data_IF_360356812852
#
_entry.id   IF_360356812852
#
_cell.length_a   1.000
_cell.length_b   1.000
_cell.length_c   1.000
_cell.angle_alpha   90.00
_cell.angle_beta   90.00
_cell.angle_gamma   90.00
#
_symmetry.space_group_name_H-M   'P 1'
#
loop_
_entity.id
_entity.type
_entity.pdbx_description
1 polymer ?
#
# COMPACT_ATOMS: atom_id res chain seq x y z
N UNK A 1 -6.60 23.07 15.16
CA UNK A 1 -6.56 22.54 13.76
C UNK A 1 -7.04 21.17 13.38
N UNK A 2 -5.69 19.98 13.66
CA UNK A 2 -6.13 19.04 12.96
C UNK A 2 -7.49 18.07 13.35
N UNK A 3 -8.20 18.12 14.80
CA UNK A 3 -9.42 18.13 15.09
C UNK A 3 -10.54 18.45 14.42
N UNK A 4 -10.15 19.68 14.75
CA UNK A 4 -11.40 20.52 14.32
C UNK A 4 -11.51 20.56 12.51
N UNK A 5 -11.01 20.29 11.85
CA UNK A 5 -10.52 19.46 10.33
C UNK A 5 -11.54 18.11 10.07
N UNK A 6 -10.94 17.55 11.18
CA UNK A 6 -11.84 15.82 11.40
C UNK A 6 -13.39 16.37 11.61
N UNK A 7 -13.84 17.09 12.52
CA UNK A 7 -15.25 16.89 12.77
C UNK A 7 -15.67 18.10 11.59
N UNK A 8 -14.66 18.62 10.72
CA UNK A 8 -15.11 19.31 9.95
C UNK A 8 -15.78 18.44 8.30
N UNK A 9 -14.63 17.59 8.12
CA UNK A 9 -15.16 16.71 7.09
C UNK A 9 -16.29 15.61 7.47
N UNK A 10 -16.19 15.54 8.93
CA UNK A 10 -17.45 14.66 9.44
C UNK A 10 -19.46 14.98 8.96
N UNK A 11 -19.17 16.05 9.21
CA UNK A 11 -20.48 17.21 9.00
C UNK A 11 -20.39 17.31 7.48
N UNK A 12 -19.10 17.58 6.79
CA UNK A 12 -19.83 17.98 5.43
C UNK A 12 -19.73 16.20 4.75
N UNK A 13 -20.03 15.36 5.06
CA UNK A 13 -20.66 14.30 4.85
C UNK A 13 -22.05 14.09 4.35
N UNK A 14 -22.83 14.61 6.13
CA UNK A 14 -23.93 14.32 5.81
C UNK A 14 -24.99 15.77 5.09
N UNK A 15 -24.09 16.83 5.28
CA UNK A 15 -24.84 17.73 3.97
C UNK A 15 -24.45 17.63 2.62
N UNK A 16 -23.21 16.73 2.44
CA UNK A 16 -23.05 16.49 0.47
C UNK A 16 -23.90 15.67 0.49
N UNK A 17 -24.17 14.36 1.65
CA UNK A 17 -24.94 13.64 1.23
C UNK A 17 -26.61 13.69 0.89
N UNK A 18 -26.92 14.15 1.66
CA UNK A 18 -28.76 15.18 1.37
C UNK A 18 -28.47 16.09 -0.24
N UNK A 19 -27.41 16.86 -0.39
CA UNK A 19 -27.36 17.50 -1.49
C UNK A 19 -27.46 16.87 -2.60
N UNK A 20 -26.63 15.74 -2.10
CA UNK A 20 -26.42 14.40 -3.62
C UNK A 20 -28.11 13.39 -3.62
N UNK A 21 -28.57 13.64 -2.51
CA UNK A 21 -30.02 13.13 -2.70
C UNK A 21 -30.80 13.98 -3.23
N UNK A 22 -30.70 15.37 -3.62
CA UNK A 22 -32.00 16.27 -4.21
C UNK A 22 -31.08 16.20 -6.09
N UNK A 23 -30.00 16.27 -5.28
CA UNK A 23 -29.35 16.38 -6.96
C UNK A 23 -28.17 15.71 -7.09
N UNK A 24 -28.02 14.00 -7.97
CA UNK A 24 -27.75 13.12 -7.80
C UNK A 24 -26.11 13.07 -9.21
N UNK A 25 -26.68 14.16 -10.26
CA UNK A 25 -25.94 14.15 -11.42
C UNK A 25 -24.99 15.10 -11.29
N UNK A 26 -25.07 16.20 -10.24
CA UNK A 26 -24.36 17.45 -9.95
C UNK A 26 -23.45 16.84 -9.48
N UNK A 27 -21.76 17.61 -10.81
CA UNK A 27 -20.36 16.84 -9.97
C UNK A 27 -19.78 17.65 -9.29
N UNK A 28 -20.11 18.88 -8.99
CA UNK A 28 -19.77 19.56 -7.69
C UNK A 28 -19.83 18.61 -6.45
N UNK A 29 -21.18 18.72 -6.44
CA UNK A 29 -21.95 17.77 -4.91
C UNK A 29 -21.26 16.67 -5.24
N UNK A 30 -21.15 15.47 -5.89
CA UNK A 30 -20.27 14.23 -6.01
C UNK A 30 -18.66 14.52 -5.83
N UNK A 31 -18.23 15.19 -6.71
CA UNK A 31 -16.97 15.59 -6.19
C UNK A 31 -16.74 15.68 -4.41
N UNK A 32 -17.11 16.89 -4.44
CA UNK A 32 -17.16 16.99 -2.48
C UNK A 32 -17.26 16.06 -1.89
N UNK A 33 -18.15 15.39 -2.42
CA UNK A 33 -19.08 13.93 -1.53
C UNK A 33 -17.57 13.23 -1.34
N UNK A 34 -17.14 13.18 -2.79
CA UNK A 34 -16.06 12.03 -2.86
C UNK A 34 -14.70 12.11 -1.94
N UNK A 35 -14.43 13.17 -2.24
CA UNK A 35 -13.08 14.36 -1.05
C UNK A 35 -13.34 13.78 0.20
N UNK A 36 -14.92 13.64 0.72
CA UNK A 36 -14.73 13.98 2.43
C UNK A 36 -15.05 12.02 2.62
N UNK A 37 -15.26 11.47 1.70
CA UNK A 37 -14.68 10.27 1.71
C UNK A 37 -13.99 9.43 1.49
N UNK A 38 -12.99 10.08 0.53
CA UNK A 38 -11.40 10.00 0.66
C UNK A 38 -10.80 10.20 1.61
N UNK A 39 -11.05 11.17 2.61
CA UNK A 39 -10.40 12.06 3.44
C UNK A 39 -11.03 11.22 5.01
N UNK A 40 -11.75 10.47 4.63
CA UNK A 40 -12.31 9.48 5.64
C UNK A 40 -12.05 8.31 6.03
N UNK A 41 -11.28 8.09 4.54
CA UNK A 41 -11.10 6.43 4.10
C UNK A 41 -12.45 5.60 3.91
N UNK A 42 -13.71 6.28 3.79
CA UNK A 42 -15.17 5.64 3.78
C UNK A 42 -15.04 4.72 2.66
N UNK A 43 -15.54 3.55 3.25
CA UNK A 43 -15.85 2.27 2.25
C UNK A 43 -17.09 2.81 1.11
N UNK A 44 -17.79 3.98 1.27
CA UNK A 44 -18.51 4.41 0.19
C UNK A 44 -17.92 4.98 -0.94
N UNK A 45 -16.90 5.34 -1.38
CA UNK A 45 -16.06 5.51 -2.37
C UNK A 45 -15.74 4.22 -2.84
N UNK A 46 -16.67 3.92 -3.72
CA UNK A 46 -16.76 2.29 -4.07
C UNK A 46 -16.06 2.60 -5.90
N UNK A 47 -15.72 1.73 -6.33
CA UNK A 47 -15.45 1.36 -7.73
C UNK A 47 -17.07 1.81 -8.62
N UNK A 48 -18.35 1.94 -7.76
CA UNK A 48 -19.29 2.27 -8.71
C UNK A 48 -19.96 3.71 -8.37
N UNK A 49 -19.33 3.79 -7.21
CA UNK A 49 -19.89 5.67 -7.13
C UNK A 49 -18.66 6.47 -8.35
N UNK A 50 -17.24 5.86 -7.86
CA UNK A 50 -16.90 6.60 -8.65
C UNK A 50 -16.57 6.47 -10.28
N UNK A 51 -17.11 5.48 -10.66
CA UNK A 51 -17.68 4.82 -12.28
C UNK A 51 -18.88 6.27 -12.71
N UNK A 52 -19.84 6.46 -11.74
CA UNK A 52 -20.33 7.60 -11.80
C UNK A 52 -20.20 8.96 -11.72
N UNK A 53 -19.19 9.18 -11.05
CA UNK A 53 -18.12 10.26 -11.07
C UNK A 53 -17.43 10.34 -12.16
N UNK A 54 -16.62 9.88 -13.37
CA UNK A 54 -16.19 9.42 -14.24
C UNK A 54 -17.07 10.11 -15.04
N UNK A 55 -18.40 9.80 -14.97
CA UNK A 55 -19.56 10.20 -16.34
C UNK A 55 -20.05 11.47 -16.25
N UNK A 56 -20.49 12.04 -15.15
CA UNK A 56 -20.75 13.47 -14.65
C UNK A 56 -19.40 14.59 -14.71
N UNK A 57 -18.44 14.17 -14.39
CA UNK A 57 -17.31 14.60 -14.49
C UNK A 57 -16.18 14.15 -15.18
N UNK A 58 -16.08 14.01 -16.58
CA UNK A 58 -15.15 13.17 -17.15
C UNK A 58 -13.84 13.75 -17.49
N UNK A 59 -13.65 14.82 -17.25
CA UNK A 59 -12.53 16.22 -16.93
C UNK A 59 -11.66 15.89 -15.73
N UNK A 60 -12.12 15.33 -14.56
CA UNK A 60 -11.59 15.60 -13.31
C UNK A 60 -10.35 14.26 -13.65
N UNK A 61 -9.51 14.57 -12.50
CA UNK A 61 -8.05 13.27 -12.79
C UNK A 61 -8.78 12.85 -11.11
N UNK A 62 -9.22 12.76 -10.56
CA UNK A 62 -9.50 12.89 -8.98
C UNK A 62 -10.30 11.48 -8.82
N UNK A 63 -11.18 10.81 -9.95
CA UNK A 63 -12.04 9.82 -10.22
C UNK A 63 -11.31 8.68 -10.42
N UNK A 64 -10.21 8.79 -11.19
CA UNK A 64 -9.42 7.73 -11.94
C UNK A 64 -8.01 7.82 -11.02
N UNK A 65 -7.91 8.48 -9.62
CA UNK A 65 -6.68 8.92 -8.57
C UNK A 65 -7.08 7.53 -8.00
N UNK A 66 -8.18 8.24 -7.72
CA UNK A 66 -9.09 7.33 -6.38
C UNK A 66 -9.47 5.88 -6.95
N UNK A 67 -9.67 5.75 -8.03
CA UNK A 67 -9.82 4.31 -8.51
C UNK A 67 -8.62 3.33 -8.63
N UNK A 68 -7.47 4.51 -8.65
CA UNK A 68 -6.25 3.40 -8.88
C UNK A 68 -5.65 2.97 -7.51
N UNK A 69 -5.89 3.87 -6.58
CA UNK A 69 -5.92 3.36 -5.17
C UNK A 69 -6.69 2.25 -4.40
N UNK A 70 -7.85 2.04 -5.13
CA UNK A 70 -8.66 1.02 -4.74
C UNK A 70 -8.29 -0.41 -5.51
N UNK A 71 -7.75 -0.12 -6.74
CA UNK A 71 -6.79 -1.19 -7.54
C UNK A 71 -5.87 -1.73 -6.63
N UNK A 72 -5.02 -0.67 -6.21
CA UNK A 72 -3.85 -1.12 -5.96
C UNK A 72 -3.64 -1.93 -4.49
N UNK A 73 -5.13 -1.94 -4.00
CA UNK A 73 -5.64 -2.37 -2.76
C UNK A 73 -5.91 -3.78 -2.72
N UNK A 74 -6.34 -4.04 -3.81
CA UNK A 74 -6.99 -5.30 -4.66
C UNK A 74 -5.78 -6.04 -5.60
N UNK A 75 -4.71 -5.29 -5.64
CA UNK A 75 -3.21 -5.85 -6.02
C UNK A 75 -3.32 -6.07 -7.66
N UNK A 76 -4.52 -4.95 -8.47
CA UNK A 76 -4.42 -4.86 -9.76
C UNK A 76 -3.87 -3.75 -10.08
N UNK A 77 -2.33 -4.10 -9.78
CA UNK A 77 -1.54 -2.97 -10.45
C UNK A 77 -1.20 -2.63 -11.99
N UNK A 78 -1.66 -3.36 -13.09
CA UNK A 78 -2.14 -2.93 -14.31
C UNK A 78 -3.31 -2.00 -14.13
N UNK A 79 -4.59 -2.56 -13.41
CA UNK A 79 -5.46 -1.63 -13.57
C UNK A 79 -5.84 -0.32 -12.84
N UNK A 80 -4.77 -0.69 -11.75
CA UNK A 80 -4.07 1.58 -11.06
C UNK A 80 -3.27 1.76 -12.31
N UNK A 81 -2.38 0.79 -13.11
CA UNK A 81 -2.08 1.63 -13.39
C UNK A 81 -2.36 2.42 -14.94
N UNK A 82 -3.37 1.79 -15.63
CA UNK A 82 -4.42 2.41 -16.55
C UNK A 82 -4.87 3.49 -15.92
N UNK A 83 -5.61 3.86 -15.01
CA UNK A 83 -6.60 5.02 -14.17
C UNK A 83 -4.90 5.89 -13.68
N UNK A 84 -4.07 5.88 -13.65
CA UNK A 84 -3.39 6.55 -13.16
C UNK A 84 -2.57 7.34 -14.58
N UNK A 85 -2.56 7.04 -15.16
CA UNK A 85 -2.65 7.30 -16.75
C UNK A 85 -3.68 8.32 -17.05
N UNK A 86 -4.85 7.42 -17.33
CA UNK A 86 -6.08 8.41 -17.08
C UNK A 86 -5.85 9.49 -16.10
N UNK A 87 -5.86 9.68 -15.27
CA UNK A 87 -5.95 10.87 -14.49
C UNK A 87 -4.53 11.68 -14.64
N UNK A 88 -3.30 11.28 -15.19
CA UNK A 88 -2.15 12.26 -15.67
C UNK A 88 -2.44 13.07 -16.42
N UNK A 89 -3.30 12.31 -17.70
CA UNK A 89 -4.34 13.14 -18.96
C UNK A 89 -5.22 14.03 -18.56
N UNK A 90 -5.88 14.11 -17.28
CA UNK A 90 -6.43 15.07 -17.08
C UNK A 90 -5.81 16.23 -16.13
N UNK A 91 -4.72 16.53 -15.60
CA UNK A 91 -4.21 16.83 -14.76
C UNK A 91 -2.98 17.64 -15.89
N UNK A 92 -3.68 18.61 -16.60
CA UNK A 92 -3.27 19.24 -17.74
C UNK A 92 -2.56 20.17 -17.28
N UNK A 93 -3.97 20.99 -16.54
CA UNK A 93 -3.76 22.31 -15.62
C UNK A 93 -2.75 22.18 -14.69
N UNK A 94 -2.65 21.43 -14.17
CA UNK A 94 -1.58 21.16 -12.96
C UNK A 94 0.12 20.20 -13.54
N UNK A 95 1.33 21.39 -13.67
CA UNK A 95 2.30 20.77 -14.09
C UNK A 95 2.94 19.66 -12.81
N UNK A 96 2.29 20.12 -11.54
CA UNK A 96 3.45 19.12 -10.30
C UNK A 96 2.21 18.33 -9.91
N UNK A 97 0.92 17.81 -10.17
CA UNK A 97 0.74 16.91 -10.08
C UNK A 97 0.33 16.01 -11.57
N UNK A 98 0.84 16.33 -12.60
CA UNK A 98 1.12 15.99 -13.59
C UNK A 98 2.82 14.90 -13.54
N UNK A 99 3.43 15.73 -12.92
CA UNK A 99 4.77 15.01 -12.69
C UNK A 99 4.52 14.39 -11.63
N UNK A 100 3.89 14.37 -10.36
CA UNK A 100 3.47 13.33 -9.08
C UNK A 100 3.03 12.46 -9.74
N UNK A 101 1.79 11.88 -10.62
CA UNK A 101 1.41 10.95 -10.92
C UNK A 101 1.81 10.34 -11.82
N UNK A 102 2.80 10.92 -12.96
CA UNK A 102 3.79 9.69 -13.79
C UNK A 102 5.13 9.58 -12.86
N UNK A 103 5.22 9.75 -11.95
CA UNK A 103 6.20 9.20 -11.14
C UNK A 103 5.42 8.22 -10.35
N UNK A 104 4.52 8.48 -9.53
CA UNK A 104 3.50 7.14 -8.95
C UNK A 104 2.77 6.07 -10.01
N UNK A 105 2.92 6.39 -11.55
CA UNK A 105 2.69 5.40 -12.55
C UNK A 105 3.50 4.58 -12.97
N UNK A 106 4.97 5.21 -12.73
CA UNK A 106 5.95 4.34 -13.27
C UNK A 106 6.53 3.14 -12.34
N UNK A 107 6.43 3.98 -10.92
CA UNK A 107 6.41 3.22 -9.41
C UNK A 107 5.67 1.71 -9.73
N UNK A 108 3.99 2.24 -9.80
CA UNK A 108 2.91 1.20 -10.24
C UNK A 108 3.64 -0.49 -11.25
N UNK A 109 4.25 0.35 -12.18
CA UNK A 109 4.47 -0.47 -13.51
C UNK A 109 5.65 -1.47 -13.02
N UNK A 110 6.79 -0.69 -12.77
CA UNK A 110 7.84 -1.30 -12.27
C UNK A 110 7.64 -2.27 -11.50
N UNK A 111 6.90 -1.96 -10.42
CA UNK A 111 6.06 -2.81 -9.18
C UNK A 111 5.54 -4.32 -9.87
N UNK A 112 4.50 -3.80 -10.52
CA UNK A 112 3.98 -4.68 -11.91
C UNK A 112 4.97 -5.72 -12.56
N UNK A 113 5.74 -5.24 -13.35
CA UNK A 113 6.97 -6.19 -13.84
C UNK A 113 7.58 -6.75 -12.82
N UNK A 114 7.71 -6.56 -11.63
CA UNK A 114 8.57 -7.42 -10.62
C UNK A 114 7.43 -8.23 -10.16
N UNK A 115 6.44 -7.60 -9.33
CA UNK A 115 6.03 -8.57 -8.90
C UNK A 115 4.80 -9.97 -9.80
N UNK A 116 4.82 -9.59 -11.06
CA UNK A 116 4.30 -10.42 -11.99
C UNK A 116 4.45 -11.79 -12.12
N UNK A 117 5.89 -11.92 -11.99
CA UNK A 117 6.61 -13.10 -11.80
C UNK A 117 6.70 -13.75 -10.53
N UNK A 118 6.12 -13.40 -9.59
CA UNK A 118 6.33 -13.86 -7.60
C UNK A 118 5.51 -15.06 -7.86
N UNK A 119 5.75 -15.55 -6.60
CA UNK A 119 4.79 -16.87 -6.19
C UNK A 119 3.96 -16.37 -5.28
N UNK A 120 2.25 -16.18 -5.02
CA UNK A 120 1.38 -15.45 -4.16
C UNK A 120 1.21 -16.39 -2.95
N UNK A 121 0.94 -16.22 -1.74
CA UNK A 121 0.58 -17.31 -0.56
C UNK A 121 -0.41 -16.51 -0.12
N UNK A 122 -1.42 -16.09 0.41
CA UNK A 122 -3.02 -16.04 1.20
C UNK A 122 -3.25 -16.46 2.68
N UNK A 123 -3.10 -15.77 3.51
CA UNK A 123 -3.90 -16.07 5.05
C UNK A 123 -4.90 -15.14 5.12
N UNK A 124 -5.61 -15.00 5.79
CA UNK A 124 -7.15 -14.66 6.91
C UNK A 124 -6.93 -13.25 6.51
N UNK A 125 -5.35 -12.65 6.65
CA UNK A 125 -5.13 -10.92 6.75
C UNK A 125 -3.97 -10.87 5.98
N UNK A 126 -3.51 -11.49 4.87
CA UNK A 126 -2.27 -10.95 4.25
C UNK A 126 -2.17 -11.81 2.97
N UNK A 127 -1.32 -11.36 2.15
CA UNK A 127 -0.69 -11.77 0.99
C UNK A 127 0.40 -11.94 0.92
N UNK A 128 1.24 -12.76 0.68
CA UNK A 128 2.71 -12.63 0.80
C UNK A 128 2.91 -13.06 -0.36
N UNK A 129 4.03 -12.16 -1.37
CA UNK A 129 4.86 -12.52 -2.55
C UNK A 129 6.08 -12.61 -2.41
N UNK A 130 6.60 -13.50 -3.29
CA UNK A 130 8.23 -13.94 -2.87
C UNK A 130 8.58 -14.57 -4.58
N UNK A 131 9.91 -14.21 -4.72
CA UNK A 131 10.86 -14.71 -6.10
C UNK A 131 11.32 -15.83 -5.38
N UNK A 132 11.23 -17.26 -5.35
CA UNK A 132 12.15 -18.22 -5.40
C UNK A 132 11.10 -19.60 -5.57
N UNK A 133 11.98 -20.63 -5.04
CA UNK A 133 11.64 -22.07 -5.02
C UNK A 133 10.59 -22.53 -3.90
N UNK A 134 9.79 -23.17 -3.73
CA UNK A 134 8.80 -23.25 -2.59
C UNK A 134 9.23 -24.06 -1.58
N UNK A 135 9.74 -23.29 -0.40
CA UNK A 135 10.59 -23.98 0.95
C UNK A 135 8.62 -24.16 1.92
N UNK A 136 7.86 -24.83 1.86
CA UNK A 136 6.61 -24.60 2.25
C UNK A 136 6.91 -24.44 4.06
N UNK A 137 8.11 -24.72 4.50
CA UNK A 137 8.36 -24.58 5.83
C UNK A 137 8.63 -23.25 6.52
N UNK A 138 9.10 -22.46 5.78
CA UNK A 138 9.56 -21.24 5.50
C UNK A 138 8.19 -20.57 5.68
N UNK A 139 7.59 -20.81 4.47
CA UNK A 139 6.56 -19.90 4.28
C UNK A 139 5.05 -20.03 5.59
N UNK A 140 5.42 -21.41 6.17
CA UNK A 140 3.98 -21.39 7.29
C UNK A 140 4.80 -20.59 8.15
N UNK A 141 6.19 -20.83 8.55
CA UNK A 141 6.86 -19.67 9.83
C UNK A 141 6.36 -18.26 9.42
N UNK A 142 6.40 -17.57 8.79
CA UNK A 142 6.27 -16.68 8.00
C UNK A 142 4.86 -15.80 8.10
N UNK A 143 3.72 -16.91 7.58
CA UNK A 143 2.65 -16.48 8.21
C UNK A 143 1.95 -16.47 8.93
N UNK A 144 2.53 -17.50 9.97
CA UNK A 144 2.44 -17.75 11.55
C UNK A 144 2.41 -16.48 12.22
N UNK A 145 4.21 -15.78 11.80
CA UNK A 145 4.49 -14.47 12.52
C UNK A 145 3.59 -13.72 11.94
N UNK A 146 3.14 -13.41 10.47
CA UNK A 146 2.34 -12.47 10.17
C UNK A 146 0.68 -12.11 10.95
N UNK A 147 0.17 -12.94 11.38
CA UNK A 147 -0.72 -13.35 11.67
C UNK A 147 -0.88 -13.72 13.57
N UNK A 148 0.17 -13.82 14.06
CA UNK A 148 -0.03 -13.94 15.48
C UNK A 148 0.14 -11.85 15.46
N UNK A 149 1.29 -11.61 14.65
CA UNK A 149 1.63 -9.81 14.62
C UNK A 149 0.35 -8.88 14.43
N UNK A 150 -0.51 -9.46 13.71
CA UNK A 150 -2.21 -8.94 13.32
C UNK A 150 -2.94 -8.79 14.67
N UNK A 151 -3.03 -9.80 15.63
CA UNK A 151 -3.89 -10.15 16.63
C UNK A 151 -3.56 -9.40 17.26
N UNK A 152 -1.90 -8.90 17.74
CA UNK A 152 -1.01 -8.32 19.00
C UNK A 152 -1.32 -7.03 18.51
N UNK A 153 -1.23 -6.59 17.68
CA UNK A 153 -0.61 -5.20 17.10
C UNK A 153 -2.30 -4.57 17.24
N UNK A 154 -3.03 -5.21 16.45
CA UNK A 154 -4.18 -5.21 16.45
C UNK A 154 -5.47 -4.42 17.38
N UNK A 155 -5.03 -5.81 18.77
CA UNK A 155 -5.51 -5.50 20.23
C UNK A 155 -4.88 -4.37 20.96
N UNK A 156 -3.57 -4.14 20.71
CA UNK A 156 -2.45 -3.04 21.19
C UNK A 156 -3.54 -1.77 20.64
N UNK A 157 -3.65 -1.47 19.83
CA UNK A 157 -4.04 -0.62 19.18
C UNK A 157 -5.74 -0.65 19.14
N UNK A 158 -6.34 -1.42 19.67
CA UNK A 158 -7.80 -1.42 19.17
C UNK A 158 -8.62 -1.20 17.74
N UNK A 159 -7.54 -1.65 16.56
CA UNK A 159 -7.80 -1.35 15.56
C UNK A 159 -7.37 -2.85 14.46
N UNK A 160 -7.85 -3.50 13.87
CA UNK A 160 -7.83 -3.95 12.83
C UNK A 160 -8.04 -3.94 11.38
N UNK A 161 -7.37 -3.70 10.48
CA UNK A 161 -7.09 -3.64 9.16
C UNK A 161 -8.13 -4.55 8.37
N UNK A 162 -9.52 -4.19 7.37
CA UNK A 162 -9.98 -5.15 7.42
C UNK A 162 -9.38 -5.12 5.69
N UNK A 163 -8.95 -4.59 5.21
CA UNK A 163 -7.79 -4.87 3.99
C UNK A 163 -7.12 -5.87 3.90
N UNK A 164 -6.82 -7.40 3.45
CA UNK A 164 -5.54 -7.83 2.79
C UNK A 164 -4.00 -6.89 3.21
N UNK A 165 -3.28 -7.35 3.81
CA UNK A 165 -1.80 -6.34 3.86
C UNK A 165 -0.84 -6.99 2.85
N UNK A 166 -0.37 -6.65 1.67
CA UNK A 166 0.44 -6.99 0.87
C UNK A 166 1.95 -6.83 1.51
N UNK A 167 2.65 -8.23 1.58
CA UNK A 167 3.49 -8.46 2.15
C UNK A 167 4.58 -8.93 1.15
N UNK A 168 5.83 -8.36 0.43
CA UNK A 168 6.57 -8.94 -0.40
C UNK A 168 7.91 -9.13 0.05
N UNK A 169 8.51 -10.43 -0.68
CA UNK A 169 9.85 -11.09 0.25
C UNK A 169 10.89 -11.06 -0.64
N UNK A 170 11.80 -10.44 -0.01
CA UNK A 170 12.97 -10.21 -1.00
C UNK A 170 14.09 -10.95 -0.88
N UNK A 171 14.77 -11.43 -1.07
CA UNK A 171 16.35 -12.61 -1.36
C UNK A 171 17.26 -11.20 -1.39
N UNK A 172 17.99 -11.80 -0.15
CA UNK A 172 19.06 -10.83 0.18
C UNK A 172 19.90 -9.80 -0.94
N UNK A 173 20.63 -10.00 -1.81
CA UNK A 173 20.90 -8.73 -2.84
C UNK A 173 19.85 -8.15 -3.76
N UNK A 174 18.86 -8.68 -3.44
CA UNK A 174 17.69 -8.16 -4.59
C UNK A 174 17.16 -6.45 -3.77
N UNK A 175 16.75 -6.66 -1.87
CA UNK A 175 16.01 -5.98 -1.45
C UNK A 175 16.58 -4.47 -1.55
N UNK A 176 17.92 -4.57 -1.17
CA UNK A 176 18.07 -3.25 -1.20
C UNK A 176 18.22 -2.40 -2.51
N UNK A 177 18.83 -3.10 -3.27
CA UNK A 177 18.58 -2.63 -5.01
C UNK A 177 16.99 -2.39 -5.28
N UNK A 178 16.16 -2.96 -4.59
CA UNK A 178 14.63 -2.76 -5.26
C UNK A 178 13.70 -1.81 -4.73
N UNK A 179 14.16 -1.57 -3.09
CA UNK A 179 13.67 -0.78 -2.29
C UNK A 179 14.57 0.20 -1.98
N UNK A 180 14.94 0.62 -2.43
CA UNK A 180 16.21 1.75 -1.95
C UNK A 180 16.80 2.14 -0.16
N UNK A 181 16.41 0.85 0.24
CA UNK A 181 16.84 0.89 1.85
C UNK A 181 18.46 1.24 2.24
N UNK A 182 18.34 1.92 3.65
CA UNK A 182 20.13 0.99 4.12
C UNK A 182 19.86 0.24 3.74
N UNK A 183 21.72 -0.33 4.66
CA UNK A 183 21.82 -1.71 4.71
C UNK A 183 21.29 -2.50 5.57
N UNK A 184 21.11 -1.63 6.83
CA UNK A 184 20.78 -1.94 7.93
C UNK A 184 18.99 -2.46 8.41
N UNK A 185 18.13 -2.11 7.15
CA UNK A 185 17.04 -2.29 7.06
C UNK A 185 16.65 -3.53 6.64
N UNK A 186 16.13 -4.63 7.72
CA UNK A 186 15.05 -5.79 7.22
C UNK A 186 13.92 -5.52 6.56
N UNK A 187 13.08 -4.58 7.19
CA UNK A 187 11.45 -4.00 6.39
C UNK A 187 11.55 -2.69 6.27
N UNK A 188 10.54 -2.32 5.20
CA UNK A 188 10.27 -1.21 4.39
C UNK A 188 8.68 -1.45 4.40
N UNK A 189 8.34 -0.09 4.82
CA UNK A 189 6.72 0.08 4.49
C UNK A 189 7.09 1.01 3.06
N UNK A 190 6.29 0.45 1.66
CA UNK A 190 5.83 1.06 1.14
C UNK A 190 4.38 2.04 0.80
N UNK A 191 4.52 3.19 1.05
CA UNK A 191 3.19 4.08 1.48
C UNK A 191 2.10 4.20 0.25
N UNK A 192 2.91 4.66 -0.86
CA UNK A 192 2.99 4.46 -2.51
C UNK A 192 1.90 3.28 -2.84
N UNK A 193 2.48 2.36 -2.50
CA UNK A 193 1.96 1.02 -2.78
C UNK A 193 0.86 -0.22 -2.00
N UNK A 194 1.22 0.44 -0.39
CA UNK A 194 0.32 -0.02 0.14
C UNK A 194 1.54 -1.52 0.66
N UNK A 195 2.55 -1.71 0.49
CA UNK A 195 2.97 -2.73 0.81
C UNK A 195 4.04 -3.09 1.77
N UNK A 196 4.38 -3.83 2.24
CA UNK A 196 5.33 -4.15 3.52
C UNK A 196 6.56 -5.16 2.80
N UNK A 197 7.50 -3.98 2.35
CA UNK A 197 8.51 -5.23 1.72
C UNK A 197 9.70 -5.89 3.09
N UNK A 198 10.32 -6.73 2.94
CA UNK A 198 11.18 -7.66 3.65
C UNK A 198 11.67 -8.39 3.26
N UNK A 199 13.12 -8.03 4.02
CA UNK A 199 14.44 -8.76 2.88
C UNK A 199 14.28 -10.09 4.20
N UNK A 200 14.01 -11.37 3.29
CA UNK A 200 14.84 -12.75 3.57
C UNK A 200 15.89 -12.87 3.65
N UNK A 201 16.58 -13.65 5.32
CA UNK A 201 17.72 -14.00 5.08
C UNK A 201 17.61 -15.53 4.58
N UNK A 202 18.37 -16.01 3.39
CA UNK A 202 18.26 -17.55 3.45
C UNK A 202 18.72 -17.93 4.89
N UNK A 203 17.86 -19.35 5.39
CA UNK A 203 18.20 -20.41 6.57
C UNK A 203 19.99 -20.71 6.15
N UNK A 204 20.83 -20.26 7.28
CA UNK A 204 22.19 -20.98 7.07
C UNK A 204 22.12 -22.32 6.51
N UNK A 205 22.57 -22.10 5.18
CA UNK A 205 23.08 -23.51 4.35
C UNK A 205 23.77 -24.43 5.52
N UNK A 206 23.10 -25.26 5.88
CA UNK A 206 23.91 -26.77 6.42
C UNK A 206 24.74 -27.20 5.57
N UNK A 207 25.55 -26.79 5.42
CA UNK A 207 26.87 -27.22 4.47
C UNK A 207 27.86 -28.05 5.52
N UNK A 208 27.74 -29.43 5.73
CA UNK A 208 29.24 -30.12 6.56
C UNK A 208 30.16 -29.89 6.24
N UNK A 209 30.00 -29.02 7.82
CA UNK A 209 31.78 -27.96 7.43
C UNK A 209 31.42 -27.35 8.85
N UNK A 210 31.40 -27.75 9.87
CA UNK A 210 32.09 -27.45 11.33
C UNK A 210 31.54 -26.00 11.59
N UNK A 211 30.53 -25.63 12.40
CA UNK A 211 30.76 -24.29 12.63
C UNK A 211 29.96 -24.15 13.76
N UNK A 212 31.07 -23.88 15.23
CA UNK A 212 30.94 -23.72 16.55
C UNK A 212 29.44 -22.05 16.53
N UNK A 213 28.54 -23.08 17.59
CA UNK A 213 27.76 -22.44 18.16
C UNK A 213 28.84 -20.84 18.87
N UNK A 214 28.20 -19.66 18.45
CA UNK A 214 28.30 -18.37 19.29
C UNK A 214 27.24 -17.65 19.74
N UNK A 215 25.98 -18.04 20.84
CA UNK A 215 25.48 -17.15 21.59
C UNK A 215 26.19 -16.51 22.37
N UNK A 216 26.30 -15.22 22.46
CA UNK A 216 26.65 -14.87 23.51
C UNK A 216 27.27 -13.61 22.60
N UNK A 217 27.30 -12.32 22.72
CA UNK A 217 27.66 -11.39 24.04
C UNK A 217 27.36 -10.14 23.49
N UNK A 218 26.22 -9.16 24.80
CA UNK A 218 25.97 -7.91 25.20
C UNK A 218 27.68 -6.88 24.84
N UNK A 219 27.32 -5.86 24.53
CA UNK A 219 28.07 -4.79 24.39
C UNK A 219 29.18 -4.15 22.79
N UNK A 220 28.40 -3.53 22.30
CA UNK A 220 29.47 -2.37 21.69
C UNK A 220 29.08 -1.01 22.46
N UNK A 221 29.82 -0.29 22.34
CA UNK A 221 30.06 1.41 22.95
C UNK A 221 29.64 2.58 21.98
N UNK A 222 29.23 3.50 22.51
CA UNK A 222 29.01 4.77 21.45
C UNK A 222 30.15 5.61 21.32
N UNK A 223 30.91 5.74 20.35
CA UNK A 223 32.00 6.31 19.93
C UNK A 223 31.69 7.73 19.50
N UNK A 224 31.85 8.74 20.52
CA UNK A 224 32.07 10.22 19.83
C UNK A 224 33.09 10.45 19.29
N UNK A 225 33.22 11.12 18.06
CA UNK A 225 34.78 11.78 18.10
C UNK A 225 34.58 13.18 18.23
N UNK A 226 35.16 13.67 18.76
CA UNK A 226 35.59 14.93 19.30
C UNK A 226 35.58 15.93 17.90
#
# INVERSE_FOLDING_TARGET
MQQERLQGTGASIGAFKKAAELDDTNSVILMNLAQAYWEQRDRALNAEFLTKLMKVAPGEPFPHLAMADLLQEQDDLNGAATHLAQATQRAKQDPALRSYLATVTERVQRTQSVESRMTARSSTHFVVKFNGEEDYTTWTSVLEILEEAYRDIGQKFGHFPTKPIMVVLHAKESFQGSTGSPAWADGLYDPTLGRIQIHTQEPPQIGNGSLLCSVTNTSMPCSMTV
#
